data_IF_117944343800
#
_entry.id   IF_117944343800
#
_cell.length_a   1.000
_cell.length_b   1.000
_cell.length_c   1.000
_cell.angle_alpha   90.00
_cell.angle_beta   90.00
_cell.angle_gamma   90.00
#
_symmetry.space_group_name_H-M   'P 1'
#
loop_
_entity.id
_entity.type
_entity.pdbx_description
1 polymer ?
#
# COMPACT_ATOMS: atom_id res chain seq x y z
N UNK A 1 45.23 -27.73 -40.24
CA UNK A 1 46.16 -29.03 -40.31
C UNK A 1 45.75 -30.27 -40.05
N UNK A 2 45.04 -31.47 -40.71
CA UNK A 2 45.84 -32.74 -40.66
C UNK A 2 45.68 -33.44 -39.44
N UNK A 3 44.53 -34.70 -39.31
CA UNK A 3 44.08 -35.58 -41.12
C UNK A 3 43.77 -36.72 -39.69
N UNK A 4 42.01 -36.83 -39.69
CA UNK A 4 41.96 -38.37 -40.84
C UNK A 4 42.49 -39.48 -40.95
N UNK A 5 41.74 -40.74 -39.68
CA UNK A 5 41.73 -41.86 -40.32
C UNK A 5 40.61 -42.59 -39.91
N UNK A 6 39.90 -43.69 -41.14
CA UNK A 6 39.08 -44.46 -41.14
C UNK A 6 39.70 -45.81 -41.19
N UNK A 7 39.23 -46.70 -40.20
CA UNK A 7 39.42 -48.57 -41.04
C UNK A 7 38.15 -49.01 -41.29
N UNK A 8 37.66 -49.76 -41.81
CA UNK A 8 36.72 -50.30 -42.97
C UNK A 8 37.28 -51.88 -42.30
N UNK A 9 36.54 -52.73 -42.14
CA UNK A 9 36.54 -54.50 -42.24
C UNK A 9 35.46 -54.95 -41.76
N UNK A 10 34.88 -55.80 -42.04
CA UNK A 10 34.06 -56.91 -44.01
C UNK A 10 34.17 -58.10 -43.48
N UNK A 11 32.86 -58.70 -43.30
CA UNK A 11 32.13 -59.79 -43.73
C UNK A 11 32.22 -61.01 -42.92
N UNK A 12 30.90 -61.82 -42.85
CA UNK A 12 30.76 -63.12 -43.16
C UNK A 12 29.23 -63.42 -42.42
N UNK A 13 28.92 -64.41 -44.25
CA UNK A 13 27.53 -64.67 -44.29
C UNK A 13 27.86 -66.13 -44.16
N UNK A 14 26.83 -67.09 -43.76
CA UNK A 14 26.20 -67.90 -44.24
C UNK A 14 25.39 -68.57 -43.09
N UNK A 15 23.93 -69.07 -43.23
CA UNK A 15 23.05 -69.92 -43.93
C UNK A 15 22.99 -71.30 -43.42
N UNK A 16 22.09 -71.29 -42.95
CA UNK A 16 21.15 -73.03 -43.54
C UNK A 16 20.40 -73.54 -42.63
N UNK A 17 19.28 -73.53 -43.12
CA UNK A 17 18.18 -74.51 -43.36
C UNK A 17 17.53 -75.23 -41.85
N UNK A 18 16.29 -75.26 -41.55
CA UNK A 18 15.19 -76.05 -41.70
C UNK A 18 15.50 -77.22 -40.40
N UNK A 19 14.34 -77.51 -39.69
CA UNK A 19 13.69 -78.67 -39.63
C UNK A 19 12.27 -78.35 -38.87
N UNK A 20 11.34 -78.99 -39.56
CA UNK A 20 9.71 -78.52 -38.97
C UNK A 20 9.92 -79.37 -37.89
N UNK A 21 8.59 -78.99 -36.91
CA UNK A 21 8.02 -80.09 -36.01
C UNK A 21 7.13 -79.49 -35.78
N UNK A 22 5.66 -80.19 -35.64
CA UNK A 22 4.24 -80.14 -35.24
C UNK A 22 4.30 -80.11 -33.62
N UNK A 23 3.65 -79.28 -33.09
CA UNK A 23 2.49 -79.40 -31.91
C UNK A 23 1.90 -78.66 -31.43
N UNK A 24 0.38 -78.94 -31.33
CA UNK A 24 -0.36 -78.19 -30.85
C UNK A 24 -0.98 -76.85 -30.10
N UNK A 25 -1.74 -76.56 -30.27
CA UNK A 25 -3.02 -75.42 -30.02
C UNK A 25 -2.69 -76.22 -28.41
N UNK A 26 -3.22 -74.34 -27.36
CA UNK A 26 -3.26 -73.93 -26.43
C UNK A 26 -3.90 -72.39 -26.25
N UNK A 27 -5.36 -72.87 -26.83
CA UNK A 27 -5.57 -71.59 -26.31
C UNK A 27 -5.83 -70.51 -24.73
N UNK A 28 -5.01 -69.96 -24.57
CA UNK A 28 -5.21 -69.04 -23.53
C UNK A 28 -5.38 -67.45 -23.65
N UNK A 29 -6.57 -67.36 -23.83
CA UNK A 29 -7.25 -66.07 -23.80
C UNK A 29 -7.08 -65.50 -22.49
N UNK A 30 -5.78 -64.23 -23.41
CA UNK A 30 -5.31 -63.42 -22.33
C UNK A 30 -6.41 -62.13 -22.41
N UNK A 31 -7.46 -62.09 -21.35
CA UNK A 31 -7.77 -60.89 -21.29
C UNK A 31 -7.36 -60.10 -21.00
N UNK A 32 -7.11 -59.15 -22.21
CA UNK A 32 -6.29 -57.80 -21.48
C UNK A 32 -7.37 -56.77 -21.59
N UNK A 33 -7.17 -56.71 -19.69
CA UNK A 33 -8.13 -55.66 -18.90
C UNK A 33 -7.44 -54.69 -19.53
N UNK A 34 -7.85 -53.95 -20.29
CA UNK A 34 -7.22 -52.08 -20.49
C UNK A 34 -7.98 -51.52 -19.22
N UNK A 35 -6.88 -51.46 -17.69
CA UNK A 35 -7.45 -50.55 -16.82
C UNK A 35 -7.50 -48.79 -17.82
N UNK A 36 -8.82 -48.60 -18.43
CA UNK A 36 -9.20 -47.17 -18.25
C UNK A 36 -8.83 -46.53 -16.76
N UNK A 37 -7.39 -45.95 -16.31
CA UNK A 37 -7.00 -45.53 -15.92
C UNK A 37 -7.36 -43.72 -16.26
N UNK A 38 -8.69 -43.23 -16.10
CA UNK A 38 -9.13 -41.91 -16.06
C UNK A 38 -7.99 -41.18 -15.89
N UNK A 39 -7.01 -41.05 -17.35
CA UNK A 39 -6.07 -39.20 -16.66
C UNK A 39 -7.47 -38.36 -16.31
N UNK A 40 -7.30 -37.89 -15.13
CA UNK A 40 -7.64 -36.71 -14.85
C UNK A 40 -6.75 -36.02 -15.55
N UNK A 41 -7.62 -35.16 -16.32
CA UNK A 41 -6.92 -33.88 -16.47
C UNK A 41 -6.90 -33.26 -15.45
N UNK A 42 -5.79 -32.83 -14.66
CA UNK A 42 -5.68 -31.72 -13.62
C UNK A 42 -5.72 -30.39 -14.77
N UNK A 43 -6.69 -30.10 -15.02
CA UNK A 43 -7.11 -28.53 -15.20
C UNK A 43 -6.01 -27.83 -14.69
N UNK A 44 -4.80 -27.40 -15.23
CA UNK A 44 -3.69 -26.77 -14.90
C UNK A 44 -4.90 -25.50 -14.34
N UNK A 45 -4.41 -25.06 -12.52
CA UNK A 45 -4.78 -24.31 -11.98
C UNK A 45 -4.83 -22.67 -12.52
N UNK A 46 -5.55 -22.42 -13.01
CA UNK A 46 -5.72 -20.96 -13.74
C UNK A 46 -4.95 -19.74 -12.64
N UNK A 47 -3.89 -19.06 -13.35
CA UNK A 47 -3.49 -18.30 -12.83
C UNK A 47 -3.45 -17.20 -13.22
N UNK A 48 -3.93 -15.66 -12.53
CA UNK A 48 -4.42 -14.55 -12.32
C UNK A 48 -3.28 -13.66 -11.98
N UNK A 49 -2.71 -12.99 -13.75
CA UNK A 49 -1.80 -12.46 -13.67
C UNK A 49 -1.97 -10.66 -13.36
N UNK A 50 -1.38 -10.03 -12.82
CA UNK A 50 -2.29 -8.68 -12.14
C UNK A 50 -1.05 -7.52 -12.15
N UNK A 51 -1.19 -6.71 -12.74
CA UNK A 51 -0.34 -5.46 -11.98
C UNK A 51 -0.73 -4.37 -10.80
N UNK A 52 0.34 -4.48 -9.72
CA UNK A 52 0.45 -3.39 -8.91
C UNK A 52 1.00 -2.52 -9.04
N UNK A 53 0.78 -1.42 -8.84
CA UNK A 53 1.10 0.41 -8.51
C UNK A 53 1.38 0.79 -7.43
N UNK A 54 2.29 1.30 -6.72
CA UNK A 54 3.25 2.00 -5.87
C UNK A 54 3.14 3.59 -6.29
N UNK A 55 2.34 4.76 -6.39
CA UNK A 55 2.66 5.62 -6.57
C UNK A 55 3.93 6.44 -5.71
N UNK A 56 4.41 5.87 -4.88
CA UNK A 56 5.94 5.85 -4.04
C UNK A 56 6.91 5.73 -4.79
N UNK A 57 8.16 5.92 -4.63
CA UNK A 57 8.89 5.78 -5.16
C UNK A 57 10.12 4.34 -4.61
N UNK A 58 10.46 3.53 -4.91
CA UNK A 58 11.53 2.55 -4.17
C UNK A 58 12.38 3.23 -3.24
N UNK A 59 12.67 3.89 -2.67
CA UNK A 59 13.13 4.85 -1.68
C UNK A 59 12.36 4.57 -0.40
N UNK A 60 11.41 4.57 -0.83
CA UNK A 60 10.15 4.61 0.27
C UNK A 60 9.97 3.28 0.87
N UNK A 61 10.78 2.60 1.70
CA UNK A 61 10.76 0.94 2.28
C UNK A 61 9.75 0.87 2.78
N UNK A 62 9.14 1.85 3.53
CA UNK A 62 7.03 1.67 4.44
C UNK A 62 6.85 1.65 3.58
N UNK A 63 6.19 2.74 2.60
CA UNK A 63 4.97 1.90 1.76
C UNK A 63 5.36 1.34 0.43
N UNK A 64 6.45 1.68 -0.16
CA UNK A 64 6.42 0.88 -1.47
C UNK A 64 6.65 -0.98 -1.06
N UNK A 65 7.83 -0.82 -0.22
CA UNK A 65 8.31 -2.46 0.35
C UNK A 65 7.04 -3.27 1.32
N UNK A 66 5.83 -2.44 1.96
CA UNK A 66 5.07 -2.79 2.59
C UNK A 66 3.87 -2.91 1.43
N UNK A 67 3.73 -3.02 0.10
CA UNK A 67 2.48 -3.36 -0.81
C UNK A 67 3.22 -4.35 -1.38
N UNK A 68 4.45 -4.43 -1.40
CA UNK A 68 5.02 -5.67 -1.78
C UNK A 68 5.13 -6.83 -1.23
N UNK A 69 5.64 -6.75 0.28
CA UNK A 69 5.15 -7.87 1.02
C UNK A 69 3.42 -7.87 1.19
N UNK A 70 3.21 -7.11 1.45
CA UNK A 70 1.28 -7.47 0.99
C UNK A 70 0.89 -8.40 -0.35
N UNK A 71 1.89 -8.08 -1.67
CA UNK A 71 1.21 -9.05 -3.10
C UNK A 71 2.37 -10.68 -2.46
N UNK A 72 3.72 -10.93 -1.43
CA UNK A 72 4.03 -11.53 -1.34
C UNK A 72 3.34 -12.70 -0.98
N UNK A 73 2.24 -12.26 0.33
CA UNK A 73 1.62 -12.90 1.17
C UNK A 73 0.65 -13.12 0.28
N UNK A 74 0.38 -12.38 -0.68
CA UNK A 74 -1.20 -13.20 -1.62
C UNK A 74 -0.74 -13.87 -2.39
N UNK A 75 0.67 -14.19 -2.86
CA UNK A 75 0.85 -14.87 -3.63
C UNK A 75 1.26 -16.24 -3.16
N UNK A 76 1.72 -16.33 -1.62
CA UNK A 76 1.91 -17.13 -0.87
C UNK A 76 0.80 -17.75 -0.42
N UNK A 77 -0.30 -17.26 -0.06
CA UNK A 77 -1.98 -17.52 0.09
C UNK A 77 -2.55 -18.15 -0.86
N UNK A 78 -2.10 -17.74 -2.08
CA UNK A 78 -2.77 -18.15 -3.07
C UNK A 78 -1.90 -19.49 -3.74
N UNK A 79 -1.50 -20.15 -2.91
CA UNK A 79 -0.33 -20.81 -3.69
C UNK A 79 0.05 -20.64 -5.09
N UNK A 80 0.23 -19.48 -5.55
CA UNK A 80 0.86 -18.75 -6.87
C UNK A 80 -0.57 -18.78 -8.15
N UNK A 81 -1.44 -19.28 -7.33
CA UNK A 81 -2.78 -18.66 -8.50
C UNK A 81 -2.89 -17.54 -9.24
N UNK A 82 -2.26 -16.46 -8.04
CA UNK A 82 -2.23 -15.39 -8.11
C UNK A 82 -1.13 -14.49 -8.68
N UNK A 83 -0.88 -13.88 -9.45
CA UNK A 83 1.01 -13.25 -9.36
C UNK A 83 0.63 -11.90 -9.86
N UNK A 84 1.64 -11.20 -9.46
CA UNK A 84 2.12 -9.73 -9.35
C UNK A 84 2.72 -9.45 -10.61
N UNK A 85 2.87 -8.15 -11.57
CA UNK A 85 3.46 -7.82 -11.82
C UNK A 85 3.55 -6.45 -10.92
N UNK A 86 4.83 -5.90 -10.53
CA UNK A 86 5.31 -5.38 -9.55
C UNK A 86 5.82 -3.68 -9.93
N UNK A 87 4.53 -2.37 -10.01
CA UNK A 87 5.55 -1.39 -10.59
C UNK A 87 5.68 -0.21 -9.32
N UNK A 88 6.43 0.94 -9.13
CA UNK A 88 6.34 2.02 -8.31
C UNK A 88 7.14 3.24 -9.19
N UNK A 89 7.12 4.01 -8.58
CA UNK A 89 7.10 5.69 -8.96
C UNK A 89 6.42 6.27 -9.67
N UNK A 90 4.79 6.00 -9.67
CA UNK A 90 3.60 5.91 -10.37
C UNK A 90 3.96 6.39 -11.89
N UNK A 91 4.81 4.93 -12.05
CA UNK A 91 5.14 4.51 -13.50
C UNK A 91 4.44 4.07 -14.79
N UNK A 92 2.99 3.66 -13.94
CA UNK A 92 2.10 3.30 -14.83
C UNK A 92 0.67 4.75 -14.56
N UNK A 93 0.39 5.26 -13.46
CA UNK A 93 -0.17 6.65 -13.63
C UNK A 93 0.49 7.49 -12.55
N UNK A 94 0.71 8.71 -12.69
CA UNK A 94 0.22 9.77 -11.66
C UNK A 94 0.24 9.92 -10.62
N UNK A 95 0.47 10.26 -9.48
CA UNK A 95 -0.25 10.17 -8.24
C UNK A 95 -1.83 10.61 -7.76
N UNK A 96 -1.92 11.72 -8.60
CA UNK A 96 -3.18 12.18 -8.94
C UNK A 96 -4.28 11.61 -9.69
N UNK A 97 -3.78 10.72 -10.69
CA UNK A 97 -4.43 10.21 -11.49
C UNK A 97 -4.65 8.81 -11.72
N UNK A 98 -3.83 8.35 -10.55
CA UNK A 98 -3.88 6.91 -10.35
C UNK A 98 -5.06 6.29 -9.99
N UNK A 99 -6.02 6.66 -9.11
CA UNK A 99 -7.48 6.06 -8.38
C UNK A 99 -8.38 5.63 -9.81
N UNK A 100 -8.18 7.09 -10.55
CA UNK A 100 -8.82 6.88 -11.69
C UNK A 100 -8.86 5.96 -13.24
N UNK A 101 -7.18 5.68 -12.81
CA UNK A 101 -6.25 4.68 -13.57
C UNK A 101 -6.83 3.21 -13.09
N UNK A 102 -6.74 3.34 -12.00
CA UNK A 102 -7.11 2.12 -11.37
C UNK A 102 -8.49 1.75 -11.43
N UNK A 103 -9.61 2.60 -11.37
CA UNK A 103 -10.96 2.38 -12.02
C UNK A 103 -11.14 2.01 -13.30
N UNK A 104 -10.65 2.41 -13.88
CA UNK A 104 -11.26 1.68 -15.54
C UNK A 104 -10.25 0.79 -15.57
N UNK A 105 -9.14 0.33 -15.07
CA UNK A 105 -8.54 -1.15 -15.14
C UNK A 105 -7.34 -0.88 -16.20
N UNK A 106 -6.31 0.13 -16.27
CA UNK A 106 -5.01 0.13 -16.20
C UNK A 106 -4.32 -0.64 -15.88
N UNK A 107 -4.47 -1.29 -14.74
CA UNK A 107 -3.63 -1.99 -14.03
C UNK A 107 -4.72 -2.70 -12.34
N UNK A 108 -4.48 -3.39 -11.97
CA UNK A 108 -4.95 -4.13 -11.18
C UNK A 108 -5.42 -3.92 -9.40
N UNK A 109 -3.98 -3.43 -8.81
CA UNK A 109 -3.92 -3.38 -7.48
C UNK A 109 -2.85 -2.08 -7.37
N UNK A 110 -3.36 -0.62 -6.32
CA UNK A 110 -2.82 -0.05 -6.49
C UNK A 110 -2.52 0.55 -5.13
N UNK A 111 -1.41 0.80 -4.46
CA UNK A 111 -1.02 2.11 -3.66
C UNK A 111 -0.57 3.48 -3.58
N UNK A 112 -1.59 4.01 -3.00
CA UNK A 112 -1.33 5.88 -2.60
C UNK A 112 -1.84 6.50 -1.70
N UNK A 113 -2.26 7.89 -1.59
CA UNK A 113 -2.86 8.41 -0.30
C UNK A 113 -3.99 8.77 -0.84
N UNK A 114 -5.32 8.89 0.46
CA UNK A 114 -6.67 9.28 0.13
C UNK A 114 -6.57 10.88 -0.03
N UNK A 115 -5.92 11.68 0.63
CA UNK A 115 -5.87 12.51 0.24
C UNK A 115 -5.50 13.40 -1.19
N UNK A 116 -4.70 12.61 -2.19
CA UNK A 116 -5.10 13.01 -4.18
C UNK A 116 -6.60 13.08 -4.33
N UNK A 117 -7.29 12.35 -3.97
CA UNK A 117 -8.44 11.89 -4.33
C UNK A 117 -9.70 12.63 -3.32
N UNK A 118 -9.59 13.85 -2.45
CA UNK A 118 -10.15 14.34 -1.97
C UNK A 118 -11.55 14.73 -2.38
N UNK A 119 -11.32 15.13 -3.96
CA UNK A 119 -12.76 15.87 -4.60
C UNK A 119 -13.39 14.19 -5.11
N UNK A 120 -12.91 13.19 -5.23
CA UNK A 120 -13.52 11.97 -5.48
C UNK A 120 -14.48 11.07 -4.66
N UNK A 121 -13.25 10.71 -3.71
CA UNK A 121 -13.89 9.90 -2.43
C UNK A 121 -13.70 10.76 -0.95
N UNK A 122 -14.02 11.32 -0.30
CA UNK A 122 -14.03 12.78 0.36
C UNK A 122 -13.97 11.60 1.67
N UNK A 123 -14.90 10.30 1.40
CA UNK A 123 -14.72 9.69 3.19
C UNK A 123 -13.30 9.13 3.41
N UNK A 124 -12.67 8.67 2.45
CA UNK A 124 -10.81 8.07 2.55
C UNK A 124 -10.37 9.07 3.34
N UNK A 125 -11.01 10.48 3.89
CA UNK A 125 -9.77 11.23 4.76
C UNK A 125 -10.24 11.43 6.03
N UNK A 126 -10.76 10.49 6.25
CA UNK A 126 -11.55 10.60 7.88
C UNK A 126 -10.24 10.22 8.76
N UNK A 127 -9.30 9.11 8.58
CA UNK A 127 -8.16 8.77 9.35
C UNK A 127 -6.80 9.68 8.81
N UNK A 128 -7.36 10.80 8.25
CA UNK A 128 -6.01 11.85 8.17
C UNK A 128 -6.38 13.40 8.98
N UNK A 129 -7.57 13.09 9.35
CA UNK A 129 -8.06 14.41 10.16
C UNK A 129 -7.09 14.66 11.50
N UNK A 130 -6.05 15.50 11.46
CA UNK A 130 -5.29 16.15 13.02
C UNK A 130 -6.12 16.03 14.03
N UNK A 131 -5.26 15.33 14.81
CA UNK A 131 -5.50 15.16 16.42
C UNK A 131 -7.29 14.27 16.73
N UNK A 132 -8.06 14.03 15.79
CA UNK A 132 -8.88 13.05 16.16
C UNK A 132 -8.52 11.85 16.82
N UNK A 133 -8.11 10.99 16.53
CA UNK A 133 -7.15 9.94 17.20
C UNK A 133 -6.54 9.88 18.08
N UNK A 134 -6.71 9.26 18.94
CA UNK A 134 -6.09 9.05 20.13
C UNK A 134 -4.32 8.17 19.96
N UNK A 135 -4.48 7.28 18.73
CA UNK A 135 -3.63 6.35 18.54
C UNK A 135 -3.85 5.47 17.56
N UNK A 136 -3.04 4.44 16.57
CA UNK A 136 -2.78 4.02 15.68
C UNK A 136 -4.19 2.72 15.74
N UNK A 137 -4.12 2.34 16.97
CA UNK A 137 -5.16 1.28 17.36
C UNK A 137 -6.23 1.71 17.39
N UNK A 138 -6.56 2.71 17.99
CA UNK A 138 -7.69 3.25 17.74
C UNK A 138 -8.13 3.28 16.39
N UNK A 139 -7.49 3.76 15.62
CA UNK A 139 -8.10 3.68 14.21
C UNK A 139 -8.27 2.42 13.27
N UNK A 140 -7.29 1.19 13.75
CA UNK A 140 -7.81 -0.16 13.55
C UNK A 140 -8.81 -0.79 13.86
N UNK A 141 -9.09 -0.18 15.27
CA UNK A 141 -10.51 -0.39 15.87
C UNK A 141 -11.42 -0.46 15.50
N UNK A 142 -11.64 1.24 14.98
CA UNK A 142 -12.55 1.31 13.94
C UNK A 142 -12.86 0.89 12.76
N UNK A 143 -11.55 0.61 11.92
CA UNK A 143 -11.94 -0.12 10.71
C UNK A 143 -12.15 -1.32 11.04
N UNK A 144 -11.89 -2.16 11.76
CA UNK A 144 -12.33 -3.77 11.13
C UNK A 144 -13.69 -3.97 12.71
N UNK A 145 -13.71 -2.86 13.75
CA UNK A 145 -15.09 -3.27 14.54
C UNK A 145 -16.13 -2.59 14.46
N UNK A 146 -16.07 -1.36 13.51
CA UNK A 146 -17.69 -0.62 13.72
C UNK A 146 -17.61 -0.50 12.25
N UNK A 147 -18.81 -0.12 11.92
CA UNK A 147 -19.33 0.75 10.76
C UNK A 147 -18.31 1.61 10.15
N UNK A 148 -17.66 2.23 10.22
CA UNK A 148 -16.90 3.24 9.63
C UNK A 148 -15.38 2.38 8.55
N UNK A 149 -15.25 1.63 8.44
CA UNK A 149 -14.62 0.76 7.62
C UNK A 149 -15.15 0.09 6.40
N UNK A 150 -16.61 -0.13 6.99
CA UNK A 150 -17.61 -0.36 5.75
C UNK A 150 -17.86 0.76 5.18
N UNK A 151 -18.28 1.47 5.73
CA UNK A 151 -19.01 3.07 5.07
C UNK A 151 -17.84 3.67 3.98
N UNK A 152 -16.59 3.91 4.56
CA UNK A 152 -15.54 3.98 3.80
C UNK A 152 -15.16 3.24 2.19
N UNK A 153 -15.02 1.77 2.89
CA UNK A 153 -15.22 0.65 1.72
C UNK A 153 -16.42 0.63 0.76
N UNK A 154 -17.27 1.09 1.06
CA UNK A 154 -18.70 1.44 0.26
C UNK A 154 -18.22 2.19 -0.98
N UNK A 155 -17.74 3.84 -0.11
CA UNK A 155 -17.89 4.87 -1.15
C UNK A 155 -16.93 4.45 -2.45
N UNK A 156 -15.85 3.62 -2.00
CA UNK A 156 -14.86 2.91 -2.90
C UNK A 156 -15.32 2.32 -3.48
N UNK A 157 -15.63 1.43 -3.44
CA UNK A 157 -16.95 0.37 -4.42
C UNK A 157 -17.78 0.61 -5.21
N UNK A 158 -18.53 1.36 -5.23
CA UNK A 158 -19.75 2.47 -5.52
C UNK A 158 -18.53 3.38 -7.15
N UNK A 159 -17.24 3.63 -6.71
CA UNK A 159 -16.73 4.14 -7.77
C UNK A 159 -15.80 3.47 -8.57
N UNK A 160 -15.15 2.16 -8.18
CA UNK A 160 -14.65 1.34 -8.93
C UNK A 160 -13.92 0.78 -8.36
N UNK A 161 -13.42 0.67 -7.32
CA UNK A 161 -12.33 0.12 -6.40
C UNK A 161 -13.02 -0.28 -5.42
N UNK A 162 -11.88 -1.45 -4.91
CA UNK A 162 -11.95 -2.48 -3.56
C UNK A 162 -11.39 -2.28 -2.43
N UNK A 163 -11.34 -1.81 -1.34
CA UNK A 163 -10.21 -1.89 -0.40
C UNK A 163 -9.66 -2.62 0.41
N UNK A 164 -8.95 -3.15 -0.23
CA UNK A 164 -8.39 -4.52 0.37
C UNK A 164 -7.67 -4.54 2.05
N UNK A 165 -7.29 -3.17 2.38
CA UNK A 165 -7.10 -3.13 3.82
C UNK A 165 -6.39 -1.81 3.88
N UNK A 166 -6.55 -1.02 5.31
CA UNK A 166 -5.60 -0.07 5.71
C UNK A 166 -4.15 -0.48 5.44
N UNK A 167 -3.41 0.39 5.54
CA UNK A 167 -1.81 0.52 5.23
C UNK A 167 -1.31 1.10 6.53
N UNK A 168 -1.31 0.85 7.97
CA UNK A 168 -0.53 2.28 8.87
C UNK A 168 1.00 2.41 8.51
N UNK A 169 1.48 3.69 8.51
CA UNK A 169 2.63 4.16 8.30
C UNK A 169 3.30 4.59 9.49
N UNK A 170 3.18 6.00 10.02
CA UNK A 170 3.54 6.14 11.03
C UNK A 170 2.86 7.59 11.92
N UNK A 171 3.67 8.30 12.62
CA UNK A 171 3.25 9.95 13.16
C UNK A 171 3.40 10.85 11.86
N UNK A 172 2.23 11.34 12.01
CA UNK A 172 2.30 12.53 10.98
C UNK A 172 3.31 14.21 11.83
N UNK A 173 4.18 14.16 10.93
CA UNK A 173 4.90 15.08 11.23
C UNK A 173 5.19 16.39 10.52
N UNK A 174 5.16 17.98 11.42
CA UNK A 174 5.23 18.79 10.95
C UNK A 174 7.08 19.05 10.81
N UNK A 175 7.59 19.09 9.93
CA UNK A 175 9.06 19.16 9.73
C UNK A 175 9.73 20.69 8.88
N UNK A 176 10.60 21.18 9.80
CA UNK A 176 10.52 22.84 9.14
C UNK A 176 12.51 22.95 9.33
N UNK A 177 12.73 23.96 8.46
CA UNK A 177 13.86 24.54 7.84
C UNK A 177 14.35 25.19 9.21
N UNK A 178 13.76 26.54 9.82
CA UNK A 178 13.86 26.79 11.11
C UNK A 178 13.42 26.46 12.44
N UNK A 179 13.91 26.90 13.83
CA UNK A 179 13.43 26.36 14.63
C UNK A 179 11.73 26.97 14.73
N UNK A 180 10.53 26.24 15.16
CA UNK A 180 9.18 27.05 15.02
C UNK A 180 8.87 26.17 16.27
N UNK A 181 8.95 27.38 17.63
CA UNK A 181 8.49 27.03 18.95
C UNK A 181 7.31 27.42 19.53
N UNK A 182 6.78 28.11 18.84
CA UNK A 182 5.30 28.55 19.15
C UNK A 182 4.55 28.45 18.03
N UNK A 183 2.71 28.59 18.02
CA UNK A 183 1.85 28.60 17.07
C UNK A 183 1.96 29.55 15.93
N UNK A 184 2.57 30.62 16.65
CA UNK A 184 2.88 31.90 15.97
C UNK A 184 4.01 31.95 15.11
N UNK A 185 4.76 31.08 15.46
CA UNK A 185 5.74 31.06 14.10
C UNK A 185 5.72 30.53 13.01
N UNK A 186 4.34 29.85 12.89
CA UNK A 186 3.99 28.98 11.67
C UNK A 186 3.39 30.47 10.54
N UNK A 187 3.53 31.60 11.25
CA UNK A 187 2.31 32.69 10.48
C UNK A 187 3.23 33.26 9.24
N UNK A 188 2.82 32.91 8.29
CA UNK A 188 3.19 32.99 6.66
C UNK A 188 4.23 31.94 6.01
N UNK A 189 4.60 31.12 6.78
CA UNK A 189 5.28 29.76 6.42
C UNK A 189 5.03 29.19 5.41
N UNK A 190 5.46 28.67 4.10
CA UNK A 190 5.25 28.06 3.02
C UNK A 190 5.63 26.15 3.93
N UNK A 191 4.53 26.10 3.73
CA UNK A 191 4.44 24.21 4.47
C UNK A 191 3.64 23.92 3.19
N UNK A 192 4.90 22.60 2.87
CA UNK A 192 3.74 21.76 1.84
C UNK A 192 2.77 20.75 2.69
N UNK A 193 1.96 20.89 1.81
CA UNK A 193 0.54 19.62 2.27
C UNK A 193 0.20 18.97 0.91
N UNK A 194 -0.50 17.68 1.58
CA UNK A 194 -0.77 16.80 0.27
C UNK A 194 -2.25 17.51 -0.28
N UNK A 195 -2.82 18.45 0.07
CA UNK A 195 -4.14 18.68 -0.27
C UNK A 195 -5.28 18.16 0.54
N UNK A 196 -6.37 18.60 0.45
CA UNK A 196 -7.72 18.19 1.12
C UNK A 196 -7.53 18.49 2.46
N UNK A 197 -8.17 18.02 3.38
CA UNK A 197 -8.08 18.63 5.19
C UNK A 197 -6.23 18.49 5.32
N UNK A 198 -5.30 17.99 4.74
CA UNK A 198 -4.07 18.49 5.25
C UNK A 198 -3.62 20.22 4.93
N UNK A 199 -3.88 20.44 3.64
CA UNK A 199 -4.09 22.02 3.34
C UNK A 199 -4.73 22.54 4.34
N UNK A 200 -5.96 22.62 4.69
CA UNK A 200 -6.74 23.14 5.55
C UNK A 200 -6.24 23.20 6.75
N UNK A 201 -5.44 22.23 7.33
CA UNK A 201 -4.66 22.09 8.90
C UNK A 201 -3.36 23.14 8.72
N UNK A 202 -2.89 23.01 7.51
CA UNK A 202 -1.54 24.42 7.49
C UNK A 202 -2.25 25.51 7.50
N UNK A 203 -3.39 25.75 7.00
CA UNK A 203 -4.08 27.58 7.41
C UNK A 203 -4.14 27.37 8.30
N UNK A 204 -4.84 26.58 9.44
CA UNK A 204 -5.57 26.67 10.32
C UNK A 204 -3.86 26.95 11.34
N UNK A 205 -2.82 26.58 11.13
CA UNK A 205 -1.54 26.63 12.12
C UNK A 205 -1.01 28.02 11.63
N UNK A 206 -1.67 28.71 10.53
CA UNK A 206 -1.34 30.26 10.19
C UNK A 206 -0.30 30.24 8.64
N UNK A 207 -0.02 28.76 8.76
CA UNK A 207 1.27 28.70 7.15
C UNK A 207 0.23 28.97 5.97
N UNK A 208 1.28 29.36 5.00
CA UNK A 208 0.91 29.06 3.32
C UNK A 208 0.76 27.54 2.93
N UNK A 209 -0.08 26.93 3.06
CA UNK A 209 -0.36 25.41 2.12
C UNK A 209 1.00 25.68 0.72
N UNK A 210 1.53 25.20 0.52
CA UNK A 210 2.30 24.55 -0.92
C UNK A 210 1.80 22.83 -1.27
N UNK A 211 0.78 22.47 -2.32
CA UNK A 211 0.24 21.34 -2.48
C UNK A 211 1.19 20.67 -3.53
N UNK A 212 1.95 20.12 -3.12
CA UNK A 212 3.10 19.10 -3.84
C UNK A 212 2.59 17.39 -3.11
N UNK A 213 3.36 16.53 -4.23
CA UNK A 213 2.93 15.27 -4.30
C UNK A 213 4.77 15.06 -3.37
N UNK A 214 4.67 13.58 -2.48
CA UNK A 214 5.80 13.96 -1.91
C UNK A 214 7.23 13.94 -2.65
N UNK A 215 7.40 13.00 -3.97
CA UNK A 215 8.15 12.98 -4.44
C UNK A 215 9.34 14.64 -4.81
N UNK A 216 8.35 15.41 -4.96
CA UNK A 216 8.77 16.80 -5.02
C UNK A 216 9.24 17.66 -3.94
N UNK A 217 8.99 16.82 -2.47
CA UNK A 217 9.45 17.60 -1.42
C UNK A 217 11.01 17.98 -1.12
N UNK A 218 11.45 17.12 -1.22
CA UNK A 218 13.10 17.27 -1.04
C UNK A 218 13.37 18.43 -2.47
N UNK A 219 13.55 18.61 -3.37
CA UNK A 219 13.73 19.59 -4.44
C UNK A 219 13.00 20.62 -3.74
N UNK A 220 11.72 20.87 -3.53
CA UNK A 220 11.17 21.98 -3.14
C UNK A 220 11.69 22.74 -1.84
N UNK A 221 12.25 21.88 -1.24
CA UNK A 221 13.06 22.39 0.58
C UNK A 221 14.25 22.81 -0.13
N UNK A 222 15.19 22.22 -0.84
CA UNK A 222 16.41 22.78 -1.41
C UNK A 222 16.57 23.93 -2.05
N UNK A 223 15.42 23.96 -2.83
CA UNK A 223 15.27 25.32 -3.91
C UNK A 223 14.48 26.37 -2.57
N UNK A 224 14.21 26.12 -1.65
CA UNK A 224 13.38 27.20 -1.05
C UNK A 224 12.11 27.49 -1.50
N UNK A 225 11.84 26.62 -2.05
CA UNK A 225 10.24 27.13 -2.58
C UNK A 225 9.30 26.64 -1.56
N UNK A 226 9.12 26.14 -0.66
CA UNK A 226 9.07 25.48 0.55
C UNK A 226 10.24 25.56 2.42
N UNK A 227 9.14 26.39 3.40
CA UNK A 227 9.79 26.02 4.12
C UNK A 227 10.05 25.05 5.30
N UNK A 228 8.71 24.24 5.11
CA UNK A 228 8.91 23.15 5.46
C UNK A 228 8.19 21.93 4.96
N UNK A 229 7.14 20.84 5.93
CA UNK A 229 6.60 19.75 4.88
C UNK A 229 5.42 19.16 6.25
N UNK A 230 4.37 18.91 6.18
CA UNK A 230 3.77 17.96 6.37
C UNK A 230 3.74 16.63 6.35
N UNK A 231 4.15 15.64 6.64
CA UNK A 231 4.44 14.00 5.91
C UNK A 231 4.55 13.13 6.94
N UNK A 232 4.55 11.46 6.69
CA UNK A 232 5.02 10.58 7.56
C UNK A 232 6.66 11.17 8.32
N UNK A 233 6.57 10.26 9.50
CA UNK A 233 8.40 11.01 10.07
C UNK A 233 9.33 9.87 9.45
N UNK A 234 8.78 8.28 9.06
CA UNK A 234 9.98 7.74 8.35
C UNK A 234 10.08 8.15 7.15
N UNK A 235 9.63 9.17 6.41
CA UNK A 235 9.74 9.59 5.28
C UNK A 235 10.82 11.04 5.28
N UNK A 236 10.77 11.31 6.46
CA UNK A 236 12.16 12.64 6.73
C UNK A 236 13.59 11.70 6.62
N UNK A 237 13.67 9.95 6.88
CA UNK A 237 14.70 9.67 6.31
C UNK A 237 14.89 9.05 5.28
N UNK A 238 13.74 8.22 4.73
CA UNK A 238 13.97 7.46 3.62
C UNK A 238 13.67 8.53 2.22
N UNK A 239 13.43 9.74 2.54
CA UNK A 239 13.92 10.59 1.39
C UNK A 239 15.02 11.34 1.63
N UNK A 240 15.66 11.33 2.89
CA UNK A 240 16.88 12.75 3.21
C UNK A 240 16.28 13.82 3.68
N UNK A 241 14.76 14.05 3.36
CA UNK A 241 14.86 15.51 4.20
C UNK A 241 15.00 15.86 5.01
N UNK A 242 15.82 15.04 5.87
CA UNK A 242 16.91 15.81 6.97
C UNK A 242 17.61 16.24 6.66
N UNK A 243 18.04 16.38 5.47
CA UNK A 243 19.53 17.53 5.06
C UNK A 243 19.37 18.77 4.78
N UNK A 244 17.61 18.58 4.84
CA UNK A 244 17.25 20.24 4.46
C UNK A 244 16.46 21.04 5.22
N UNK A 245 15.25 20.16 6.28
CA UNK A 245 14.57 20.70 7.27
C UNK A 245 14.87 19.94 8.65
N UNK A 246 15.51 20.24 9.78
CA UNK A 246 16.32 19.82 10.74
C UNK A 246 15.50 20.37 12.15
N UNK A 247 14.14 20.63 12.07
CA UNK A 247 13.84 20.55 13.54
C UNK A 247 11.94 19.83 13.11
N UNK A 248 11.95 19.50 14.07
CA UNK A 248 10.54 18.35 13.77
C UNK A 248 9.55 18.57 15.03
N UNK A 249 8.29 19.28 14.90
CA UNK A 249 7.91 19.77 15.42
C UNK A 249 7.13 18.67 16.71
N UNK A 250 6.71 18.96 17.82
CA UNK A 250 6.37 18.05 18.62
C UNK A 250 4.79 18.84 19.38
N UNK A 251 4.43 18.03 20.02
CA UNK A 251 3.13 16.64 19.18
C UNK A 251 3.14 16.93 17.68
N UNK A 252 2.93 15.62 17.04
CA UNK A 252 2.87 15.10 16.20
C UNK A 252 1.21 15.82 15.87
N UNK A 253 1.01 15.66 14.70
CA UNK A 253 -0.69 16.32 13.99
C UNK A 253 -1.41 14.49 14.20
N UNK A 254 -1.24 13.60 14.25
CA UNK A 254 -2.14 12.66 14.27
C UNK A 254 -1.10 11.17 13.84
N UNK A 255 -1.90 10.63 13.13
CA UNK A 255 -1.73 9.59 12.33
C UNK A 255 -1.27 9.81 10.74
N UNK A 256 -0.63 8.32 9.75
CA UNK A 256 -1.02 8.65 8.44
C UNK A 256 -1.02 6.94 8.25
N UNK A 257 -2.79 6.94 7.23
CA UNK A 257 -2.88 5.33 6.82
C UNK A 257 -3.08 5.89 5.40
N UNK A 258 -3.16 4.80 5.08
CA UNK A 258 -3.28 4.41 3.28
C UNK A 258 -4.16 3.39 2.82
N UNK A 259 -4.38 3.32 1.87
CA UNK A 259 -5.03 1.61 1.15
C UNK A 259 -4.37 1.19 0.31
N UNK A 260 -4.52 -0.33 0.39
CA UNK A 260 -4.21 -1.16 -0.70
C UNK A 260 -5.75 -1.00 -1.48
N UNK A 261 -5.70 -0.77 -2.44
CA UNK A 261 -7.04 -0.41 -4.01
C UNK A 261 -6.72 -1.72 -4.62
N UNK A 262 -8.06 -2.60 -5.11
CA UNK A 262 -7.52 -3.56 -6.31
C UNK A 262 -9.37 -2.43 -7.40
N UNK A 263 -8.92 -3.07 -8.48
CA UNK A 263 -10.02 -2.39 -9.26
C UNK A 263 -11.14 -3.61 -9.09
N UNK A 264 -12.38 -2.99 -8.97
CA UNK A 264 -13.13 -3.50 -8.32
C UNK A 264 -13.75 -5.04 -9.65
N UNK A 265 -13.61 -4.74 -10.70
CA UNK A 265 -13.72 -5.73 -11.60
C UNK A 265 -13.15 -6.53 -12.13
N UNK A 266 -11.99 -6.76 -11.68
CA UNK A 266 -10.65 -7.47 -11.28
C UNK A 266 -11.09 -8.42 -10.16
N UNK A 267 -11.63 -7.49 -8.98
CA UNK A 267 -11.48 -8.26 -7.56
C UNK A 267 -12.72 -9.36 -7.87
N UNK A 268 -14.00 -8.65 -9.11
CA UNK A 268 -15.42 -9.92 -8.60
C UNK A 268 -15.39 -10.54 -9.91
N UNK A 269 -14.19 -10.37 -10.60
CA UNK A 269 -14.03 -11.51 -11.64
C UNK A 269 -13.36 -12.44 -11.08
N UNK A 270 -12.79 -12.87 -9.48
CA UNK A 270 -12.36 -13.69 -8.94
C UNK A 270 -13.10 -14.77 -8.27
N UNK A 271 -12.71 -15.72 -8.63
CA UNK A 271 -13.03 -16.74 -7.61
C UNK A 271 -13.32 -16.35 -6.23
N UNK A 272 -14.65 -16.89 -5.38
CA UNK A 272 -14.24 -16.59 -3.65
C UNK A 272 -13.70 -17.22 -3.09
N UNK A 273 -12.86 -17.76 -3.73
CA UNK A 273 -11.47 -18.85 -2.46
C UNK A 273 -10.93 -17.26 -2.63
N UNK A 274 -10.34 -16.92 -3.94
CA UNK A 274 -9.25 -15.89 -4.25
C UNK A 274 -9.72 -14.35 -3.34
N UNK A 275 -10.84 -14.34 -3.80
CA UNK A 275 -11.12 -13.04 -3.04
C UNK A 275 -11.14 -12.81 -1.65
N UNK A 276 -11.13 -14.19 -0.56
CA UNK A 276 -11.63 -14.10 0.63
C UNK A 276 -9.90 -14.30 1.07
N UNK A 277 -9.24 -14.70 0.11
CA UNK A 277 -7.73 -14.48 0.38
C UNK A 277 -6.98 -13.33 0.06
N UNK A 278 -7.18 -12.59 -0.93
CA UNK A 278 -6.66 -10.91 -1.14
C UNK A 278 -7.50 -9.99 0.55
N UNK A 279 -9.05 -10.33 0.64
CA UNK A 279 -9.20 -9.49 1.69
C UNK A 279 -8.32 -10.24 3.22
N UNK A 280 -8.26 -11.11 3.57
CA UNK A 280 -7.68 -11.86 4.66
C UNK A 280 -6.22 -11.87 4.83
N UNK A 281 -5.57 -11.51 3.66
CA UNK A 281 -4.08 -10.95 3.46
C UNK A 281 -4.32 -9.12 3.92
N UNK A 282 -5.12 -8.79 2.96
CA UNK A 282 -5.34 -7.23 3.32
C UNK A 282 -5.30 -7.18 5.28
N UNK A 283 -6.15 -7.96 5.78
CA UNK A 283 -6.15 -7.63 7.54
C UNK A 283 -4.90 -8.19 8.03
N UNK A 284 -4.24 -9.44 7.94
CA UNK A 284 -3.07 -9.86 8.35
C UNK A 284 -1.98 -8.42 8.28
N UNK A 285 -2.18 -8.40 6.60
CA UNK A 285 -0.95 -7.16 6.52
C UNK A 285 -1.09 -5.90 7.46
N UNK A 286 -2.46 -5.32 7.78
CA UNK A 286 -2.75 -4.50 8.65
C UNK A 286 -2.29 -4.44 9.45
N UNK A 287 -2.36 -5.28 10.10
CA UNK A 287 -2.10 -6.02 11.66
C UNK A 287 -0.51 -5.79 12.13
N UNK A 288 0.43 -6.51 10.82
CA UNK A 288 1.70 -6.30 10.99
C UNK A 288 2.37 -4.91 10.65
N UNK A 289 1.65 -4.32 9.80
CA UNK A 289 2.17 -2.59 9.56
C UNK A 289 1.95 -2.26 11.13
N UNK A 290 0.47 -2.28 11.98
CA UNK A 290 0.17 -1.22 13.20
C UNK A 290 1.66 -1.84 14.21
N UNK A 291 1.98 -3.40 14.04
CA UNK A 291 2.87 -3.38 15.09
C UNK A 291 3.93 -2.85 15.01
N UNK A 292 4.55 -2.95 13.78
CA UNK A 292 5.84 -2.14 12.71
C UNK A 292 5.18 -0.57 13.14
N UNK A 293 4.67 -0.21 12.41
CA UNK A 293 4.51 1.87 13.14
C UNK A 293 4.42 2.51 14.53
N UNK A 294 3.94 1.27 15.11
CA UNK A 294 4.31 1.32 16.28
C UNK A 294 5.65 1.46 17.18
N UNK A 295 6.33 0.44 16.66
CA UNK A 295 7.80 0.30 16.90
C UNK A 295 8.72 0.92 16.43
N UNK A 296 8.09 1.58 14.94
CA UNK A 296 9.50 2.22 14.69
C UNK A 296 9.59 4.14 14.67
N UNK A 297 9.24 4.49 14.74
CA UNK A 297 9.08 6.05 14.97
C UNK A 297 10.26 5.89 16.34
N UNK A 298 10.19 5.58 17.03
CA UNK A 298 11.30 5.47 18.27
C UNK A 298 12.57 5.13 17.13
N UNK A 299 12.66 4.21 16.59
CA UNK A 299 13.90 3.74 15.56
C UNK A 299 14.35 5.17 14.83
N UNK A 300 13.40 5.41 13.88
CA UNK A 300 13.73 6.36 12.98
C UNK A 300 13.91 8.09 14.24
N UNK A 301 13.44 8.34 15.21
CA UNK A 301 13.51 9.29 16.01
C UNK A 301 15.20 8.89 16.31
N UNK A 302 15.33 7.92 16.88
CA UNK A 302 17.40 7.73 17.24
C UNK A 302 18.21 7.81 15.74
N UNK A 303 17.81 7.51 14.68
CA UNK A 303 18.47 7.69 13.16
C UNK A 303 18.47 9.45 13.16
N UNK A 304 17.34 9.36 12.96
CA UNK A 304 16.86 11.07 12.69
C UNK A 304 17.96 11.71 13.60
N UNK A 305 18.09 11.95 14.95
CA UNK A 305 19.36 12.47 15.86
C UNK A 305 20.58 12.18 15.42
N UNK A 306 20.84 11.10 14.77
CA UNK A 306 22.31 10.91 14.18
C UNK A 306 22.67 11.85 13.32
N UNK A 307 21.56 12.52 12.56
CA UNK A 307 21.66 13.12 11.24
C UNK A 307 21.78 15.03 11.72
N UNK A 308 21.56 14.73 13.20
CA UNK A 308 21.12 16.27 13.80
C UNK A 308 20.05 16.88 13.51
N UNK A 309 19.05 16.02 13.31
CA UNK A 309 17.94 16.53 13.63
C UNK A 309 16.96 16.92 14.64
N UNK A 310 15.99 17.70 15.16
CA UNK A 310 15.73 17.98 16.80
C UNK A 310 14.49 18.25 16.63
N UNK A 311 13.58 17.72 17.64
CA UNK A 311 12.46 17.70 18.07
C UNK A 311 12.08 19.58 18.56
N UNK A 312 11.34 19.28 18.56
CA UNK A 312 10.64 20.90 18.95
C UNK A 312 9.36 21.27 19.46
N UNK A 313 9.70 20.98 20.69
CA UNK A 313 8.12 20.96 21.60
C UNK A 313 7.47 22.34 21.55
N UNK A 314 5.99 22.16 20.95
CA UNK A 314 5.22 23.25 21.43
C UNK A 314 4.91 23.53 22.50
N UNK A 315 4.41 24.46 23.49
CA UNK A 315 3.91 24.93 24.81
C UNK A 315 2.55 24.31 24.46
N UNK A 316 2.22 23.47 25.96
CA UNK A 316 0.80 23.16 26.20
C UNK A 316 0.04 24.37 25.74
N UNK A 317 -0.24 25.37 26.31
CA UNK A 317 -1.17 26.26 25.68
C UNK A 317 -1.39 26.16 24.39
N UNK A 318 -0.11 26.26 23.50
CA UNK A 318 0.22 26.40 21.86
C UNK A 318 -0.91 25.29 21.00
N UNK A 319 -0.37 23.87 21.75
CA UNK A 319 -0.96 22.49 21.05
C UNK A 319 -2.60 22.74 21.86
N UNK A 320 -3.25 23.17 22.90
CA UNK A 320 -4.03 23.21 22.86
C UNK A 320 -5.04 24.25 21.97
N UNK A 321 -4.48 25.27 22.08
CA UNK A 321 -4.95 26.29 21.18
C UNK A 321 -5.43 25.68 19.39
N UNK A 322 -3.67 25.04 19.09
CA UNK A 322 -4.07 24.60 17.85
C UNK A 322 -5.10 23.36 17.86
N UNK A 323 -5.15 22.68 18.46
CA UNK A 323 -6.43 21.62 18.84
C UNK A 323 -7.84 22.00 18.81
N UNK A 324 -8.29 23.21 19.74
CA UNK A 324 -9.08 23.72 19.66
C UNK A 324 -9.85 24.36 17.80
N UNK A 325 -8.48 25.31 17.41
CA UNK A 325 -8.93 25.54 16.00
C UNK A 325 -9.17 24.68 15.19
N UNK A 326 -8.45 22.97 15.33
CA UNK A 326 -8.56 22.08 14.16
C UNK A 326 -9.94 21.61 14.40
N UNK A 327 -10.78 21.59 15.38
CA UNK A 327 -11.60 21.26 15.72
C UNK A 327 -12.65 22.21 15.25
N UNK A 328 -12.45 23.30 15.12
CA UNK A 328 -13.38 24.69 14.67
C UNK A 328 -13.51 24.30 13.26
N UNK A 329 -11.96 24.52 12.67
CA UNK A 329 -11.82 24.78 11.59
C UNK A 329 -11.77 23.66 10.31
N UNK A 330 -10.98 22.62 10.98
CA UNK A 330 -10.98 21.67 9.96
C UNK A 330 -11.80 20.26 10.40
N UNK A 331 -12.05 20.11 11.34
CA UNK A 331 -12.93 18.57 11.45
C UNK A 331 -14.31 19.07 10.81
N UNK A 332 -15.03 19.89 10.65
CA UNK A 332 -16.07 20.22 9.65
C UNK A 332 -16.24 20.44 8.17
N UNK A 333 -14.62 20.77 8.35
CA UNK A 333 -14.81 20.74 6.24
C UNK A 333 -14.54 18.69 6.01
N UNK A 334 -14.76 17.81 6.93
CA UNK A 334 -15.19 16.81 6.25
C UNK A 334 -16.11 16.18 6.45
N UNK A 335 -17.41 17.03 6.36
CA UNK A 335 -18.84 16.91 6.33
C UNK A 335 -19.22 17.55 4.89
N UNK A 336 -18.45 16.93 4.04
CA UNK A 336 -18.95 16.99 2.86
C UNK A 336 -20.30 16.50 2.16
N UNK A 337 -20.80 15.74 2.70
CA UNK A 337 -21.86 14.84 2.38
C UNK A 337 -22.53 13.73 3.62
N UNK A 338 -23.79 13.33 3.69
CA UNK A 338 -23.97 12.80 4.42
C UNK A 338 -23.25 11.13 5.04
N UNK A 339 -22.33 10.94 4.65
CA UNK A 339 -21.86 9.70 4.91
C UNK A 339 -20.60 10.16 5.70
N UNK A 340 -19.91 11.20 4.88
CA UNK A 340 -18.66 12.14 6.07
C UNK A 340 -18.84 12.09 7.10
N UNK A 341 -20.57 12.93 7.63
CA UNK A 341 -21.10 13.42 8.75
C UNK A 341 -21.04 11.88 9.86
N UNK A 342 -21.45 11.23 8.93
CA UNK A 342 -22.13 10.28 10.01
C UNK A 342 -20.59 9.31 10.11
N UNK A 343 -19.39 8.98 9.74
CA UNK A 343 -18.16 8.48 10.13
C UNK A 343 -17.69 9.28 10.80
N UNK A 344 -17.74 11.16 10.80
CA UNK A 344 -16.96 11.92 11.57
C UNK A 344 -17.65 11.75 13.33
N UNK A 345 -19.29 11.67 13.01
CA UNK A 345 -19.61 11.52 14.42
C UNK A 345 -19.51 10.08 15.31
N UNK A 346 -19.36 9.51 14.70
CA UNK A 346 -18.74 8.03 15.25
C UNK A 346 -17.32 7.93 16.00
N UNK A 347 -16.71 8.58 14.61
CA UNK A 347 -15.19 8.46 15.16
C UNK A 347 -15.40 9.75 16.62
N UNK A 348 -15.64 11.06 16.55
CA UNK A 348 -15.71 11.72 17.77
C UNK A 348 -16.58 10.56 19.07
N UNK A 349 -17.60 9.87 18.95
CA UNK A 349 -18.06 9.70 20.07
C UNK A 349 -17.17 8.27 19.79
N UNK A 350 -16.24 7.42 19.30
CA UNK A 350 -15.44 6.85 19.98
C UNK A 350 -14.28 7.08 20.70
N UNK A 351 -13.94 8.01 20.15
CA UNK A 351 -12.74 8.94 20.70
C UNK A 351 -12.74 9.30 21.92
N UNK A 352 -14.25 9.97 22.57
CA UNK A 352 -14.33 10.71 23.48
C UNK A 352 -14.55 11.69 23.18
N UNK A 353 -14.75 12.58 22.11
CA UNK A 353 -14.52 14.06 22.25
C UNK A 353 -15.68 14.54 21.96
N UNK A 354 -16.74 14.37 23.18
CA UNK A 354 -17.98 14.65 22.89
C UNK A 354 -17.76 15.92 23.98
#
# INVERSE_FOLDING_TARGET
MLIWKQSNGIFGKENIMQKKGHFWKVLSCILITVFFIPSAVVAGDKVYKMKAESVYGPMSKTTTEGLFRFLDLVEEKSQGKIRFQRFSSGSLAKAKEALDALEVGMFDVLLSYPSYYAGHVPEGQIFLIPYLFKSMKAIYDLWYNTEVGTMVSETFREKGSVILGPQFLASNVVATRKQISTLDGFKGLKIRAPGGVGSKTVETMGAVPVMLVGAEIYTALQRGTIDGYVYPLYSTWDYKFYEQAKFIVQPSLGYIITFIWMNKRTFDGLPSDLQKILMDAGKEHAAYLLDWAQKSDEKIWGQLATKGVKPVTLSEPDVNNLVENLKARVWPTYNQNARCKKILDICIKHEGWE
#
